data_IF_371603656150
#
_entry.id   IF_371603656150
#
_cell.length_a   1.000
_cell.length_b   1.000
_cell.length_c   1.000
_cell.angle_alpha   90.00
_cell.angle_beta   90.00
_cell.angle_gamma   90.00
#
_symmetry.space_group_name_H-M   'P 1'
#
loop_
_entity.id
_entity.type
_entity.pdbx_description
1 polymer ?
#
# COMPACT_ATOMS: atom_id res chain seq x y z
N UNK A 1 -8.69 -7.56 24.87
CA UNK A 1 -8.54 -6.29 24.34
C UNK A 1 -7.68 -6.21 23.22
N UNK A 2 -7.99 -5.89 22.01
CA UNK A 2 -7.40 -5.69 20.95
C UNK A 2 -6.10 -4.35 21.18
N UNK A 3 -4.66 -4.47 21.43
CA UNK A 3 -3.42 -3.56 21.68
C UNK A 3 -4.09 -2.47 20.14
N UNK A 4 -4.39 -1.36 20.64
CA UNK A 4 -4.05 -0.19 19.35
C UNK A 4 -3.53 0.00 18.69
N UNK A 5 -3.12 -0.32 17.33
CA UNK A 5 -1.65 -0.76 16.44
C UNK A 5 -1.83 0.10 15.62
N UNK A 6 -0.69 0.77 15.00
CA UNK A 6 -0.80 1.17 13.49
C UNK A 6 -1.45 0.01 12.37
N UNK A 7 -1.92 1.05 11.82
CA UNK A 7 -2.84 0.22 10.22
C UNK A 7 -2.58 1.27 8.99
N UNK A 8 -2.07 0.83 8.68
CA UNK A 8 -2.12 1.07 6.84
C UNK A 8 -3.02 0.20 5.98
N UNK A 9 -4.21 1.24 5.69
CA UNK A 9 -5.35 1.18 4.67
C UNK A 9 -4.74 1.52 3.27
N UNK A 10 -4.81 1.00 2.27
CA UNK A 10 -4.60 1.12 1.40
C UNK A 10 -5.58 0.89 0.39
N UNK A 11 -5.72 1.59 -0.58
CA UNK A 11 -7.06 1.59 -1.58
C UNK A 11 -6.02 1.10 -3.43
N UNK A 12 -5.99 0.44 -3.47
CA UNK A 12 -5.48 0.16 -4.61
C UNK A 12 -6.59 0.27 -6.08
N UNK A 13 -6.07 1.21 -6.94
CA UNK A 13 -7.13 1.32 -8.40
C UNK A 13 -7.62 -0.16 -8.78
N UNK A 14 -8.56 -0.19 -9.23
CA UNK A 14 -8.86 -1.35 -9.76
C UNK A 14 -8.14 -2.53 -10.87
N UNK A 15 -7.65 -1.47 -11.69
CA UNK A 15 -6.76 -1.52 -13.29
C UNK A 15 -5.35 -1.79 -12.70
N UNK A 16 -5.31 -2.14 -11.09
CA UNK A 16 -3.91 -2.53 -10.91
C UNK A 16 -3.06 -3.55 -10.28
N UNK A 17 -2.06 -4.44 -11.16
CA UNK A 17 -2.04 -5.43 -10.50
C UNK A 17 -1.12 -5.47 -9.17
N UNK A 18 -0.89 -6.53 -7.97
CA UNK A 18 0.31 -6.46 -7.11
C UNK A 18 0.92 -7.34 -7.37
N UNK A 19 2.05 -6.86 -7.17
CA UNK A 19 3.34 -8.11 -7.18
C UNK A 19 3.99 -8.36 -5.55
N UNK A 20 3.41 -9.71 -5.81
CA UNK A 20 3.48 -10.53 -4.91
C UNK A 20 4.71 -10.32 -3.68
N UNK A 21 5.88 -10.42 -3.92
CA UNK A 21 6.91 -10.21 -3.10
C UNK A 21 6.77 -8.89 -2.75
N UNK A 22 6.70 -7.79 -3.57
CA UNK A 22 6.29 -6.27 -3.40
C UNK A 22 5.47 -6.03 -2.33
N UNK A 23 4.80 -6.70 -2.00
CA UNK A 23 3.37 -7.16 -1.09
C UNK A 23 3.63 -7.20 0.19
N UNK A 24 4.33 -8.89 0.19
CA UNK A 24 5.28 -9.29 1.07
C UNK A 24 6.09 -8.67 1.76
N UNK A 25 7.31 -7.69 1.51
CA UNK A 25 8.14 -7.15 2.25
C UNK A 25 7.40 -5.49 2.50
N UNK A 26 6.13 -4.90 1.79
CA UNK A 26 5.36 -3.97 2.67
C UNK A 26 4.79 -4.39 4.01
N UNK A 27 4.41 -5.53 3.65
CA UNK A 27 3.81 -6.01 5.13
C UNK A 27 4.88 -6.39 6.27
N UNK A 28 6.03 -7.10 5.67
CA UNK A 28 7.25 -7.47 6.64
C UNK A 28 7.64 -6.13 7.47
N UNK A 29 8.03 -5.16 6.32
CA UNK A 29 8.16 -3.80 6.60
C UNK A 29 7.49 -3.21 8.04
N UNK A 30 5.72 -2.90 7.72
CA UNK A 30 5.03 -2.38 8.53
C UNK A 30 5.08 -3.61 9.82
N UNK A 31 5.30 -4.85 9.19
CA UNK A 31 4.40 -6.03 10.94
C UNK A 31 6.14 -5.30 11.79
N UNK A 32 7.65 -5.46 11.23
CA UNK A 32 8.45 -5.83 11.78
C UNK A 32 8.98 -4.63 12.60
N UNK A 33 9.05 -3.11 11.46
CA UNK A 33 9.47 -1.98 11.85
C UNK A 33 8.64 -1.31 12.41
N UNK A 34 7.46 -1.23 12.51
CA UNK A 34 6.31 -0.24 13.16
C UNK A 34 5.06 -1.17 13.90
N UNK A 35 5.12 -2.57 14.07
CA UNK A 35 4.42 -2.98 14.73
C UNK A 35 3.27 -2.75 14.17
N UNK A 36 2.61 -2.96 12.78
CA UNK A 36 1.55 -2.52 12.27
C UNK A 36 0.72 -3.62 11.35
N UNK A 37 -0.10 -3.38 11.24
CA UNK A 37 -0.79 -4.15 10.08
C UNK A 37 -1.64 -3.42 8.57
N UNK A 38 -1.23 -4.37 7.64
CA UNK A 38 -1.65 -3.40 5.97
C UNK A 38 -3.41 -4.08 5.86
N UNK A 39 -4.05 -2.98 5.14
CA UNK A 39 -5.60 -3.43 5.51
C UNK A 39 -5.33 -3.01 3.82
N UNK A 40 -5.86 -3.85 2.69
CA UNK A 40 -5.73 -4.17 1.02
C UNK A 40 -7.66 -3.59 0.96
N UNK A 41 -7.69 -2.65 0.03
CA UNK A 41 -9.05 -2.52 -0.16
C UNK A 41 -9.14 -2.43 -1.99
N UNK A 42 -9.68 -2.82 -2.99
CA UNK A 42 -9.70 -1.97 -4.36
C UNK A 42 -10.65 -1.25 -4.19
N UNK A 43 -10.25 -0.14 -4.78
CA UNK A 43 -10.78 1.25 -4.86
C UNK A 43 -12.43 0.87 -6.32
N UNK A 44 -13.52 1.35 -5.80
CA UNK A 44 -14.71 1.59 -7.06
C UNK A 44 -14.96 2.76 -7.27
N UNK A 45 -13.37 3.17 -7.06
CA UNK A 45 -14.21 4.74 -8.17
C UNK A 45 -12.53 4.49 -9.00
N UNK A 46 -12.71 5.25 -9.82
CA UNK A 46 -10.49 5.21 -10.91
C UNK A 46 -10.39 6.32 -10.11
N UNK A 47 -8.81 6.07 -10.06
CA UNK A 47 -7.73 6.48 -9.01
C UNK A 47 -6.58 6.15 -9.49
N UNK A 48 -5.66 7.06 -9.54
CA UNK A 48 -4.51 7.50 -10.75
C UNK A 48 -3.59 6.89 -9.90
N UNK A 49 -3.41 6.62 -8.71
CA UNK A 49 -2.66 5.50 -7.78
C UNK A 49 -3.08 5.01 -6.66
N UNK A 50 -2.59 4.42 -6.06
CA UNK A 50 -3.01 3.66 -4.54
C UNK A 50 -2.99 4.83 -3.78
N UNK A 51 -3.71 4.90 -2.58
CA UNK A 51 -4.04 6.07 -1.73
C UNK A 51 -3.93 5.33 -0.51
N UNK A 52 -3.02 5.82 0.12
CA UNK A 52 -2.00 5.54 1.88
C UNK A 52 -3.14 6.45 2.45
N UNK A 53 -3.59 5.45 3.25
CA UNK A 53 -4.21 6.28 4.69
C UNK A 53 -3.57 5.26 6.07
N UNK A 54 -2.73 6.02 6.75
CA UNK A 54 -2.36 6.01 8.04
C UNK A 54 -3.67 6.53 8.98
N UNK A 55 -3.96 4.86 9.73
CA UNK A 55 -5.14 4.54 10.58
C UNK A 55 -4.89 4.05 12.09
N UNK A 56 -5.37 4.05 12.88
CA UNK A 56 -5.04 3.42 14.00
C UNK A 56 -3.91 4.53 15.03
N UNK A 57 -3.30 3.62 16.11
CA UNK A 57 -2.76 4.75 16.74
C UNK A 57 -1.12 4.52 16.27
N UNK A 58 -0.62 5.38 15.61
CA UNK A 58 0.99 5.96 15.36
C UNK A 58 1.53 7.06 16.59
N UNK A 59 2.76 6.69 17.13
CA UNK A 59 3.50 7.75 17.52
C UNK A 59 3.52 9.00 16.08
N UNK A 60 3.76 10.31 16.90
CA UNK A 60 4.36 11.13 15.57
C UNK A 60 5.53 10.63 14.91
N UNK A 61 6.49 10.72 15.60
CA UNK A 61 7.63 10.83 15.11
C UNK A 61 7.74 9.20 13.69
N UNK A 62 7.46 8.20 14.66
CA UNK A 62 6.85 7.30 13.58
C UNK A 62 6.44 7.31 12.54
N UNK A 63 5.72 8.30 12.60
CA UNK A 63 4.45 8.45 11.21
C UNK A 63 5.22 9.19 10.31
N UNK A 64 6.02 9.61 10.77
CA UNK A 64 6.70 10.45 9.61
C UNK A 64 7.85 9.65 8.59
N UNK A 65 8.46 8.99 9.56
CA UNK A 65 9.33 7.50 9.09
C UNK A 65 8.62 7.33 8.46
N UNK A 66 7.67 6.29 8.40
CA UNK A 66 6.59 5.40 8.23
C UNK A 66 6.14 5.66 6.68
N UNK A 67 6.00 6.89 6.69
CA UNK A 67 5.52 8.00 5.42
C UNK A 67 6.82 7.38 4.38
N UNK A 68 8.11 7.95 4.63
CA UNK A 68 9.03 7.90 3.76
C UNK A 68 9.51 6.46 3.65
N UNK A 69 9.37 5.65 4.34
CA UNK A 69 9.69 4.13 4.35
C UNK A 69 8.75 3.59 3.60
N UNK A 70 7.66 3.43 3.84
CA UNK A 70 6.38 2.79 3.16
C UNK A 70 5.95 3.56 1.47
N UNK A 71 6.11 4.58 1.13
CA UNK A 71 6.06 4.82 -0.08
C UNK A 71 6.19 4.22 -1.02
N UNK A 72 7.97 4.43 -1.32
CA UNK A 72 8.72 3.79 -2.62
C UNK A 72 8.54 1.81 -2.18
N UNK A 73 7.61 1.51 -1.00
CA UNK A 73 7.24 -0.22 -0.93
C UNK A 73 6.15 -0.28 -1.78
N UNK A 74 5.00 0.92 -1.08
CA UNK A 74 3.72 0.51 -1.85
C UNK A 74 3.99 1.02 -3.65
N UNK A 75 4.83 1.86 -3.69
CA UNK A 75 4.90 1.88 -5.27
C UNK A 75 5.45 0.57 -6.00
N UNK A 76 6.33 0.03 -5.52
CA UNK A 76 6.87 -1.28 -6.06
C UNK A 76 5.87 -2.59 -5.52
N UNK A 77 5.02 -2.38 -4.83
CA UNK A 77 3.98 -3.67 -4.51
C UNK A 77 2.76 -3.68 -5.66
N UNK A 78 2.58 -2.25 -6.35
CA UNK A 78 1.57 -2.17 -6.79
C UNK A 78 1.81 -1.35 -8.59
N UNK A 79 1.48 -2.13 -9.67
CA UNK A 79 1.88 -1.39 -11.16
C UNK A 79 0.72 -1.49 -11.71
N UNK A 80 0.57 -0.22 -12.59
CA UNK A 80 -0.58 -0.16 -13.53
C UNK A 80 -0.07 -0.93 -15.00
N UNK A 81 -1.39 -2.01 -15.26
CA UNK A 81 -1.35 -2.50 -16.93
C UNK A 81 -1.85 -2.13 -17.43
N UNK A 82 -2.32 -0.50 -18.08
CA UNK A 82 -2.74 0.05 -18.81
C UNK A 82 -2.45 -0.25 -19.79
N UNK A 83 -0.99 0.00 -19.59
CA UNK A 83 0.33 0.40 -20.84
C UNK A 83 0.27 -0.89 -22.10
N UNK A 84 0.08 -2.55 -21.36
CA UNK A 84 -0.03 -3.28 -22.38
C UNK A 84 -0.83 -3.46 -23.22
N UNK A 85 -2.45 -2.54 -22.77
CA UNK A 85 -3.29 -3.28 -23.59
C UNK A 85 -3.72 -2.41 -24.73
N UNK A 86 -2.41 -1.28 -24.99
CA UNK A 86 -1.93 -0.38 -25.74
C UNK A 86 -2.26 -0.90 -26.89
N UNK A 87 -0.81 -2.28 -26.79
CA UNK A 87 -0.35 -3.12 -27.89
C UNK A 87 -0.37 -3.88 -28.45
N UNK A 88 -1.78 -4.44 -28.31
CA UNK A 88 -2.77 -5.60 -28.76
C UNK A 88 -3.97 -5.48 -30.05
N UNK A 89 -3.73 -4.24 -30.47
CA UNK A 89 -4.53 -4.11 -31.51
C UNK A 89 -3.35 -3.24 -32.75
N UNK A 90 -2.57 -4.13 -33.50
CA UNK A 90 -1.85 -3.91 -34.67
C UNK A 90 -2.29 -5.16 -35.42
#
# INVERSE_FOLDING_TARGET
>A
MDVPQPVLLLVVPAEWEAVPEGVTELRRCLGEDYGGVLTLRMARTPLHSPLAHYCGLWDRAELRLARRDLTPRIEAAFFNLAWLELEGVG
#
